data_IF_083349075372
#
_entry.id   IF_083349075372
#
_cell.length_a   1.000
_cell.length_b   1.000
_cell.length_c   1.000
_cell.angle_alpha   90.00
_cell.angle_beta   90.00
_cell.angle_gamma   90.00
#
_symmetry.space_group_name_H-M   'P 1'
#
loop_
_entity.id
_entity.type
_entity.pdbx_description
1 polymer ?
#
# COMPACT_ATOMS: atom_id res chain seq x y z
N UNK A 1 -6.42 7.99 -14.32
CA UNK A 1 -5.70 7.53 -13.23
C UNK A 1 -6.47 6.83 -12.25
N UNK A 2 -6.13 6.06 -11.60
CA UNK A 2 -7.00 5.41 -10.63
C UNK A 2 -6.55 5.45 -9.33
N UNK A 3 -7.55 5.94 -8.15
CA UNK A 3 -7.34 6.13 -6.83
C UNK A 3 -8.08 4.93 -6.10
N UNK A 4 -7.20 3.90 -5.69
CA UNK A 4 -8.01 3.21 -4.67
C UNK A 4 -7.57 3.27 -3.19
N UNK A 5 -8.53 2.82 -2.17
CA UNK A 5 -8.35 2.72 -0.90
C UNK A 5 -9.12 1.66 0.29
N UNK A 6 -8.61 0.54 0.48
CA UNK A 6 -9.02 -0.42 1.03
C UNK A 6 -8.60 -0.59 2.38
N UNK A 7 -9.07 -1.41 3.33
CA UNK A 7 -9.01 -2.00 4.64
C UNK A 7 -8.33 -3.78 4.48
N UNK A 8 -7.57 -4.07 4.94
CA UNK A 8 -7.35 -5.33 5.09
C UNK A 8 -6.71 -5.80 6.86
N UNK A 9 -7.50 -6.87 7.49
CA UNK A 9 -7.08 -7.29 8.61
C UNK A 9 -5.96 -8.07 8.25
N UNK A 10 -4.69 -8.04 8.82
CA UNK A 10 -3.67 -9.23 8.90
C UNK A 10 -3.92 -10.03 10.10
N UNK A 11 -3.36 -11.15 9.63
CA UNK A 11 -3.38 -12.60 10.67
C UNK A 11 -3.27 -12.22 12.34
N UNK A 12 -2.80 -11.38 12.65
CA UNK A 12 -2.30 -10.58 13.96
C UNK A 12 -3.56 -9.87 14.52
N UNK A 13 -5.03 -9.66 13.99
CA UNK A 13 -5.87 -8.61 14.15
C UNK A 13 -5.28 -7.49 13.98
N UNK A 14 -4.08 -6.30 13.47
CA UNK A 14 -4.12 -5.34 12.75
C UNK A 14 -4.34 -5.42 11.74
N UNK A 15 -5.32 -3.53 11.69
CA UNK A 15 -5.98 -3.28 10.65
C UNK A 15 -5.02 -2.42 9.23
N UNK A 16 -5.02 -2.62 8.01
CA UNK A 16 -3.78 -1.64 7.44
C UNK A 16 -5.06 -0.78 6.42
N UNK A 17 -4.81 0.19 6.62
CA UNK A 17 -5.44 0.89 5.31
C UNK A 17 -4.50 1.29 4.32
N UNK A 18 -4.52 0.48 3.02
CA UNK A 18 -3.70 0.92 2.06
C UNK A 18 -4.50 1.78 0.71
N UNK A 19 -3.47 2.93 0.76
CA UNK A 19 -4.08 3.27 -0.64
C UNK A 19 -2.92 3.16 -2.08
N UNK A 20 -3.69 3.01 -3.06
CA UNK A 20 -3.30 3.27 -4.32
C UNK A 20 -3.86 4.16 -4.91
N UNK A 21 -2.09 5.04 -5.78
CA UNK A 21 -2.60 6.24 -6.68
C UNK A 21 -1.71 5.63 -7.90
N UNK A 22 -2.23 6.24 -9.18
CA UNK A 22 -1.73 5.94 -10.38
C UNK A 22 -1.32 7.51 -10.18
N UNK A 23 -0.01 7.62 -10.92
CA UNK A 23 1.14 8.89 -10.84
C UNK A 23 1.28 8.86 -12.82
N UNK A 24 1.07 9.93 -12.91
CA UNK A 24 1.84 10.07 -14.79
C UNK A 24 3.30 8.71 -15.19
N UNK A 25 3.18 9.12 -15.91
CA UNK A 25 4.60 8.29 -16.78
C UNK A 25 4.60 6.81 -16.41
N UNK A 26 3.94 6.05 -16.18
CA UNK A 26 3.53 4.84 -15.39
C UNK A 26 3.62 4.30 -14.01
N UNK A 27 4.32 5.99 -13.21
CA UNK A 27 3.95 5.98 -12.05
C UNK A 27 2.62 5.50 -11.28
N UNK A 28 3.37 5.09 -9.77
CA UNK A 28 2.42 4.75 -8.43
C UNK A 28 3.10 4.88 -7.22
N UNK A 29 1.84 6.03 -6.56
CA UNK A 29 2.08 6.42 -5.55
C UNK A 29 1.22 5.22 -4.60
N UNK A 30 1.71 3.95 -3.38
CA UNK A 30 1.01 3.67 -2.58
C UNK A 30 1.80 3.77 -1.48
N UNK A 31 0.88 3.65 0.05
CA UNK A 31 0.67 3.48 1.30
C UNK A 31 -0.01 2.83 2.21
N UNK A 32 0.92 2.21 3.43
CA UNK A 32 -0.17 1.26 4.18
C UNK A 32 0.56 2.11 5.67
N UNK A 33 -0.53 2.15 6.47
CA UNK A 33 -0.49 2.43 7.58
C UNK A 33 -1.46 1.92 8.52
N UNK A 34 -1.21 1.13 9.50
CA UNK A 34 -1.89 0.40 10.41
C UNK A 34 -2.63 1.56 11.77
N UNK A 35 -3.63 0.86 11.62
CA UNK A 35 -4.62 1.86 12.72
C UNK A 35 -4.37 2.07 13.48
N UNK A 36 -4.04 3.44 14.31
CA UNK A 36 -3.50 3.17 15.83
C UNK A 36 -2.35 3.96 15.74
N UNK A 37 -1.79 3.40 14.87
CA UNK A 37 -0.05 4.12 14.69
C UNK A 37 0.20 5.53 14.06
N UNK A 38 1.03 6.37 14.53
CA UNK A 38 1.24 7.33 13.62
C UNK A 38 2.29 7.53 12.70
N UNK A 39 2.68 6.32 12.49
CA UNK A 39 3.79 6.05 11.18
C UNK A 39 2.89 5.21 9.93
N UNK A 40 3.46 6.12 8.99
CA UNK A 40 2.80 5.63 7.44
C UNK A 40 4.17 5.22 6.63
N UNK A 41 3.96 4.18 6.35
CA UNK A 41 4.81 3.66 5.06
C UNK A 41 4.35 3.63 3.44
N UNK A 42 4.90 4.64 3.04
CA UNK A 42 4.98 5.09 1.54
C UNK A 42 6.04 4.56 0.79
N UNK A 43 5.62 4.32 -0.74
CA UNK A 43 6.48 4.16 -1.78
C UNK A 43 6.02 4.81 -2.76
N UNK A 44 6.80 5.43 -3.32
CA UNK A 44 6.68 5.96 -4.82
C UNK A 44 7.53 4.86 -5.98
N UNK A 45 6.94 4.49 -6.95
CA UNK A 45 7.24 3.73 -7.88
C UNK A 45 6.99 4.47 -9.59
N UNK A 46 8.02 4.56 -9.76
CA UNK A 46 8.63 5.16 -11.18
C UNK A 46 7.92 4.14 -12.53
N UNK A 47 8.19 3.15 -12.22
CA UNK A 47 7.60 2.58 -13.43
C UNK A 47 6.88 1.36 -12.87
N UNK A 48 5.53 1.32 -12.71
CA UNK A 48 4.22 0.72 -11.77
C UNK A 48 3.87 -0.43 -12.82
N UNK A 49 4.07 -0.37 -14.28
CA UNK A 49 3.56 -1.31 -14.99
C UNK A 49 1.81 -0.84 -14.36
N UNK A 50 1.06 -0.15 -14.14
CA UNK A 50 -0.20 -0.16 -14.03
C UNK A 50 -1.07 -0.70 -14.70
N UNK A 51 -2.16 -1.35 -14.28
CA UNK A 51 -2.71 -1.05 -12.76
C UNK A 51 -2.09 -2.10 -12.01
N UNK A 52 -1.36 -1.73 -10.86
CA UNK A 52 -1.28 -2.72 -9.69
C UNK A 52 -2.95 -3.58 -9.26
N UNK A 53 -2.59 -4.84 -9.00
CA UNK A 53 -3.08 -5.37 -8.12
C UNK A 53 -3.17 -5.21 -6.57
N UNK A 54 -4.58 -5.36 -5.80
CA UNK A 54 -3.96 -4.96 -4.25
C UNK A 54 -3.24 -5.80 -4.05
N UNK A 55 -2.97 -7.09 -4.22
CA UNK A 55 -1.62 -8.30 -3.63
C UNK A 55 -0.32 -7.50 -4.40
N UNK A 56 -0.52 -7.18 -5.40
CA UNK A 56 1.00 -6.56 -5.55
C UNK A 56 1.42 -5.36 -4.70
N UNK A 57 -0.11 -4.47 -4.06
CA UNK A 57 0.58 -3.51 -3.45
C UNK A 57 0.68 -3.78 -1.89
N UNK A 58 0.03 -4.88 -0.98
CA UNK A 58 0.07 -5.50 -0.11
C UNK A 58 1.46 -6.31 -0.20
N UNK A 59 1.57 -6.78 -1.05
CA UNK A 59 2.96 -7.75 -0.99
C UNK A 59 3.93 -7.18 -1.01
N UNK A 60 4.35 -5.45 -1.45
CA UNK A 60 5.59 -5.00 -1.10
C UNK A 60 4.99 -3.85 -0.08
N UNK A 61 4.39 -4.03 1.31
CA UNK A 61 4.79 -3.47 2.61
C UNK A 61 4.82 -4.42 3.62
N UNK A 62 4.91 -6.14 3.02
CA UNK A 62 4.64 -7.21 3.56
C UNK A 62 6.08 -7.12 4.70
N UNK A 63 7.52 -6.81 4.48
CA UNK A 63 8.32 -7.02 5.31
C UNK A 63 8.48 -5.80 6.67
N UNK A 64 7.77 -4.76 5.93
CA UNK A 64 7.35 -3.27 7.05
C UNK A 64 6.45 -3.84 7.93
N UNK A 65 5.21 -4.45 7.82
CA UNK A 65 4.06 -4.62 8.13
C UNK A 65 4.32 -6.31 9.27
N UNK A 66 5.56 -7.08 8.68
CA UNK A 66 5.67 -8.00 9.24
C UNK A 66 6.42 -7.74 10.95
N UNK A 67 7.07 -6.49 11.03
CA UNK A 67 7.94 -5.68 12.44
C UNK A 67 6.80 -6.06 13.27
N UNK A 68 7.16 -6.20 14.51
CA UNK A 68 6.19 -5.80 15.77
C UNK A 68 6.76 -5.02 16.20
#
# INVERSE_FOLDING_TARGET
MRDEDWIKTLEDARRVKFIYQELPEDGAFITAQIEGNEVVYSIVLTKARNPLSREEVENRFKSELSKK
#
